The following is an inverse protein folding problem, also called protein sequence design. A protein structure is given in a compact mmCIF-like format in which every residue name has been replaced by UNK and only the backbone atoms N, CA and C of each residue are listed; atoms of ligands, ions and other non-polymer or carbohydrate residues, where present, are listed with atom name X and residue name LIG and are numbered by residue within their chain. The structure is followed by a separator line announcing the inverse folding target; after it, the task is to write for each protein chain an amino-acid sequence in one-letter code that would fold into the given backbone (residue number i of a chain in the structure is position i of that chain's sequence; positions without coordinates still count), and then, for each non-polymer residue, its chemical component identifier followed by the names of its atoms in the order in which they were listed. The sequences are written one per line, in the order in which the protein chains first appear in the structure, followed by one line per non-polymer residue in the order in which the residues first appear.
data_IF_080395145221
#
_entry.id   IF_080395145221
#
_cell.length_a   1.000
_cell.length_b   1.000
_cell.length_c   1.000
_cell.angle_alpha   90.00
_cell.angle_beta   90.00
_cell.angle_gamma   90.00
#
_symmetry.space_group_name_H-M   'P 1'
#
loop_
_entity.id
_entity.type
_entity.pdbx_description
1 polymer ?
#
# COMPACT_ATOMS: atom_id res chain seq x y z
N UNK A 1 -15.09 -2.70 8.60
CA UNK A 1 -14.09 -3.94 9.41
C UNK A 1 -14.59 -5.42 8.98
N UNK A 2 -15.89 -5.33 8.20
CA UNK A 2 -16.11 -6.92 7.89
C UNK A 2 -15.00 -7.25 6.65
N UNK A 3 -14.39 -6.51 6.05
CA UNK A 3 -13.74 -7.01 4.70
C UNK A 3 -12.28 -6.84 5.70
N UNK A 4 -11.76 -6.22 6.36
CA UNK A 4 -10.34 -6.87 7.02
C UNK A 4 -10.55 -8.32 7.56
N UNK A 5 -11.88 -9.02 8.50
CA UNK A 5 -11.90 -10.15 8.96
C UNK A 5 -11.93 -11.30 8.17
N UNK A 6 -12.56 -10.89 6.51
CA UNK A 6 -12.53 -11.82 5.48
C UNK A 6 -11.07 -11.96 4.91
N UNK A 7 -10.37 -11.01 4.85
CA UNK A 7 -9.66 -11.06 3.82
C UNK A 7 -8.26 -11.38 4.91
N UNK A 8 -8.05 -10.99 6.35
CA UNK A 8 -6.73 -11.39 6.48
C UNK A 8 -6.50 -12.99 7.29
N UNK A 9 -7.41 -13.84 7.04
CA UNK A 9 -7.59 -15.46 7.06
C UNK A 9 -7.21 -15.97 5.58
N UNK A 10 -7.84 -15.39 4.68
CA UNK A 10 -8.04 -16.02 3.34
C UNK A 10 -6.41 -15.30 2.74
N UNK A 11 -5.81 -14.25 3.25
CA UNK A 11 -4.35 -13.93 2.63
C UNK A 11 -3.32 -14.66 3.41
N UNK A 12 -3.50 -15.14 4.89
CA UNK A 12 -2.89 -15.60 6.05
C UNK A 12 -2.66 -17.13 5.10
N UNK A 13 -4.03 -17.75 4.71
CA UNK A 13 -3.87 -18.99 4.12
C UNK A 13 -3.17 -19.33 2.86
N UNK A 14 -3.78 -18.58 1.91
CA UNK A 14 -2.61 -18.22 1.12
C UNK A 14 -1.32 -18.60 1.03
N UNK A 15 -0.68 -17.26 1.74
CA UNK A 15 0.52 -17.28 2.22
C UNK A 15 1.22 -18.59 2.66
N UNK A 16 0.21 -19.32 3.44
CA UNK A 16 1.16 -20.52 4.18
C UNK A 16 1.40 -21.60 3.17
N UNK A 17 0.28 -21.91 2.01
CA UNK A 17 0.64 -22.82 0.85
C UNK A 17 1.95 -22.08 -0.26
N UNK A 18 2.09 -20.53 0.13
CA UNK A 18 2.68 -20.34 -1.20
C UNK A 18 4.13 -20.38 -0.58
N UNK A 19 4.58 -19.49 0.81
CA UNK A 19 5.85 -19.86 1.37
C UNK A 19 6.74 -21.13 1.03
N UNK A 20 6.18 -22.13 1.29
CA UNK A 20 6.53 -23.47 1.09
C UNK A 20 7.25 -23.96 -0.06
N UNK A 21 6.95 -23.31 -0.52
CA UNK A 21 7.22 -23.39 -2.32
C UNK A 21 7.89 -22.70 -2.95
N UNK A 22 8.32 -21.20 -2.40
CA UNK A 22 9.35 -20.20 -2.61
C UNK A 22 10.45 -20.22 -1.66
N UNK A 23 9.97 -20.23 -0.52
CA UNK A 23 11.54 -20.11 0.58
C UNK A 23 11.79 -21.82 0.99
N UNK A 24 12.46 -21.76 0.95
CA UNK A 24 13.06 -23.45 1.15
C UNK A 24 13.00 -23.31 2.67
N UNK A 25 12.65 -24.68 3.05
CA UNK A 25 12.43 -25.03 4.52
C UNK A 25 13.32 -25.53 5.19
N UNK A 26 14.78 -26.21 4.54
CA UNK A 26 15.55 -26.80 5.69
C UNK A 26 16.77 -26.02 5.12
N UNK A 27 16.62 -25.31 4.40
CA UNK A 27 18.10 -24.75 4.60
C UNK A 27 18.77 -23.50 5.06
N UNK A 28 20.21 -23.19 5.38
CA UNK A 28 21.16 -22.16 6.33
C UNK A 28 19.99 -20.87 5.97
N UNK A 29 19.04 -20.16 6.54
CA UNK A 29 18.45 -18.94 6.13
C UNK A 29 16.81 -19.52 5.62
N UNK A 30 16.66 -20.86 5.61
CA UNK A 30 15.04 -21.11 5.65
C UNK A 30 14.11 -21.14 6.94
N UNK A 31 12.76 -21.49 6.88
CA UNK A 31 11.54 -21.07 7.90
C UNK A 31 12.37 -21.35 9.35
N UNK A 32 13.05 -23.05 9.26
CA UNK A 32 13.12 -23.45 10.48
C UNK A 32 14.59 -23.21 11.25
N UNK A 33 15.47 -22.18 10.24
CA UNK A 33 16.76 -21.88 10.55
C UNK A 33 16.76 -21.11 12.41
N UNK A 34 17.93 -21.24 12.60
CA UNK A 34 18.58 -20.61 13.88
C UNK A 34 18.10 -18.88 13.92
N UNK A 35 16.86 -18.50 13.99
CA UNK A 35 17.07 -16.75 13.89
C UNK A 35 16.81 -16.47 15.37
N UNK A 36 17.57 -14.95 15.29
CA UNK A 36 18.24 -14.08 16.43
C UNK A 36 16.52 -13.61 16.55
N UNK A 37 16.34 -13.27 18.12
CA UNK A 37 15.45 -12.70 18.67
C UNK A 37 15.41 -11.44 18.14
N UNK A 38 16.31 -10.47 17.80
CA UNK A 38 15.99 -9.32 17.01
C UNK A 38 15.61 -9.50 15.90
N UNK A 39 16.25 -10.84 15.33
CA UNK A 39 15.05 -10.72 13.62
C UNK A 39 13.44 -11.12 13.73
N UNK A 40 13.23 -12.01 14.86
CA UNK A 40 12.06 -11.92 15.27
C UNK A 40 11.05 -11.14 15.41
N UNK A 41 11.40 -10.29 16.49
CA UNK A 41 10.84 -8.74 16.82
C UNK A 41 10.92 -8.04 15.94
N UNK A 42 11.15 -7.59 14.57
CA UNK A 42 11.75 -7.07 13.51
C UNK A 42 10.54 -7.58 12.71
N UNK A 43 10.44 -9.25 13.16
CA UNK A 43 9.72 -9.46 12.09
C UNK A 43 7.82 -9.46 12.79
N UNK A 44 7.77 -9.08 13.89
CA UNK A 44 6.72 -8.77 14.82
C UNK A 44 6.08 -7.57 14.23
N UNK A 45 6.99 -6.39 14.70
CA UNK A 45 6.66 -5.23 14.64
C UNK A 45 6.34 -4.75 13.10
N UNK A 46 7.23 -5.51 12.37
CA UNK A 46 6.59 -5.14 10.81
C UNK A 46 5.07 -5.64 10.48
N UNK A 47 5.09 -6.34 11.06
CA UNK A 47 3.50 -7.08 10.88
C UNK A 47 2.42 -6.23 11.89
N UNK A 48 2.85 -5.75 12.87
CA UNK A 48 1.62 -4.99 13.31
C UNK A 48 1.57 -3.60 12.79
N UNK A 49 2.62 -3.28 11.92
CA UNK A 49 2.62 -2.22 11.23
C UNK A 49 1.97 -2.13 10.29
N UNK A 50 1.99 -3.80 9.60
CA UNK A 50 1.34 -3.83 8.12
C UNK A 50 -0.41 -3.88 8.54
N UNK A 51 -0.95 -4.50 9.95
CA UNK A 51 -1.98 -4.44 9.94
C UNK A 51 -2.60 -3.02 10.45
N UNK A 52 -1.67 -2.18 11.22
CA UNK A 52 -2.42 -0.76 11.33
C UNK A 52 -2.65 -0.03 10.40
N UNK A 53 -1.84 -0.28 8.87
CA UNK A 53 -1.88 0.15 7.54
C UNK A 53 -2.82 -0.57 7.32
N UNK A 54 -3.32 -1.83 7.11
CA UNK A 54 -4.32 -2.44 6.60
C UNK A 54 -5.68 -1.43 7.29
N UNK A 55 -5.67 -1.83 8.70
CA UNK A 55 -6.93 -1.23 9.41
C UNK A 55 -7.07 0.43 8.43
N UNK A 56 -6.26 1.47 8.70
CA UNK A 56 -6.37 2.15 8.10
C UNK A 56 -7.14 2.46 6.69
N UNK A 57 -6.58 1.59 5.65
CA UNK A 57 -7.18 1.51 4.54
C UNK A 57 -8.47 1.25 4.05
N UNK A 58 -9.11 -0.03 5.28
CA UNK A 58 -10.16 0.04 5.17
C UNK A 58 -11.20 1.08 6.14
N UNK A 59 -10.63 1.26 6.59
CA UNK A 59 -11.23 2.83 7.96
C UNK A 59 -11.26 3.89 6.49
N UNK A 60 -10.80 4.38 5.71
CA UNK A 60 -10.67 5.37 4.72
C UNK A 60 -11.40 4.95 3.64
N UNK A 61 -11.65 3.45 3.43
CA UNK A 61 -12.45 2.93 2.07
C UNK A 61 -14.27 3.14 2.82
N UNK A 62 -14.26 2.82 4.13
CA UNK A 62 -15.40 2.28 4.58
C UNK A 62 -16.40 3.98 4.99
N UNK A 63 -15.24 5.06 5.04
CA UNK A 63 -15.68 6.49 5.33
C UNK A 63 -15.80 7.09 4.04
N UNK A 64 -15.35 6.38 2.78
CA UNK A 64 -14.71 7.16 1.61
C UNK A 64 -15.44 6.22 0.96
N UNK A 65 -15.29 6.48 -0.65
CA UNK A 65 -15.69 5.39 -1.66
C UNK A 65 -14.21 4.94 -2.29
N UNK A 66 -14.14 3.28 -2.59
CA UNK A 66 -13.39 2.60 -3.01
C UNK A 66 -12.37 3.58 -4.22
N UNK A 67 -13.13 3.89 -4.84
CA UNK A 67 -12.29 5.11 -5.76
C UNK A 67 -11.46 6.10 -5.45
N UNK A 68 -11.96 6.99 -4.32
CA UNK A 68 -11.41 7.78 -3.36
C UNK A 68 -9.94 7.18 -3.11
N UNK A 69 -10.31 6.13 -2.76
CA UNK A 69 -8.55 5.49 -1.89
C UNK A 69 -8.01 5.00 -2.78
N UNK A 70 -8.18 4.46 -4.55
CA UNK A 70 -7.24 4.29 -5.63
C UNK A 70 -6.54 5.38 -5.49
N UNK A 71 -7.11 6.76 -5.84
CA UNK A 71 -6.76 7.76 -6.23
C UNK A 71 -5.65 7.78 -5.38
N UNK A 72 -5.88 8.18 -3.67
CA UNK A 72 -4.95 8.08 -2.65
C UNK A 72 -3.59 7.22 -2.77
N UNK A 73 -3.87 6.20 -3.31
CA UNK A 73 -2.69 5.10 -3.88
C UNK A 73 -2.06 5.73 -4.70
N UNK A 74 -2.78 6.44 -5.68
CA UNK A 74 -1.75 6.53 -6.83
C UNK A 74 -0.82 8.17 -6.43
N UNK A 75 -1.83 8.78 -5.40
CA UNK A 75 -1.06 9.72 -4.61
C UNK A 75 0.04 9.43 -4.02
N UNK A 76 -0.07 8.56 -2.71
CA UNK A 76 1.27 8.35 -2.43
C UNK A 76 2.43 7.64 -3.32
N UNK A 77 2.02 7.19 -4.53
CA UNK A 77 3.12 6.07 -5.01
C UNK A 77 3.97 7.54 -5.54
N UNK A 78 3.15 8.64 -6.07
CA UNK A 78 4.11 9.63 -6.50
C UNK A 78 4.23 11.01 -5.69
N UNK A 79 4.23 10.38 -4.22
CA UNK A 79 5.06 11.14 -3.31
C UNK A 79 6.34 10.54 -2.95
N UNK A 80 6.21 9.09 -2.50
CA UNK A 80 6.91 8.06 -3.10
C UNK A 80 8.56 8.33 -3.72
N UNK A 81 7.64 8.09 -4.73
CA UNK A 81 8.60 8.59 -5.91
C UNK A 81 9.49 9.92 -6.18
N UNK A 82 8.87 11.27 -5.72
CA UNK A 82 9.48 12.23 -5.18
C UNK A 82 10.69 11.95 -4.42
N UNK A 83 9.98 12.03 -3.36
CA UNK A 83 10.77 11.54 -1.73
C UNK A 83 12.13 10.93 -2.18
N UNK A 84 11.98 10.19 -3.36
CA UNK A 84 12.92 9.49 -3.10
C UNK A 84 13.92 9.63 -4.39
N UNK A 85 13.69 10.52 -4.97
CA UNK A 85 13.85 11.19 -6.09
C UNK A 85 15.59 12.43 -5.20
N UNK A 86 14.38 12.95 -4.58
CA UNK A 86 15.48 14.23 -3.61
C UNK A 86 15.88 13.48 -2.68
N UNK A 87 16.02 12.14 -2.24
CA UNK A 87 16.83 12.06 -1.41
C UNK A 87 17.63 11.12 -1.64
N UNK A 88 17.63 10.19 -2.46
CA UNK A 88 18.85 9.44 -3.06
C UNK A 88 19.37 10.24 -4.71
N UNK A 89 18.65 11.42 -5.01
CA UNK A 89 19.31 12.23 -5.84
C UNK A 89 19.57 10.92 -7.09
N UNK A 90 18.90 10.05 -7.52
CA UNK A 90 19.24 9.26 -8.50
C UNK A 90 18.78 10.49 -9.80
N UNK A 91 19.39 10.18 -10.98
CA UNK A 91 19.23 10.32 -12.16
C UNK A 91 17.78 10.37 -12.66
N UNK A 92 16.54 10.89 -12.49
CA UNK A 92 15.41 10.46 -13.35
C UNK A 92 15.72 11.51 -14.68
N UNK A 93 15.35 10.44 -15.51
CA UNK A 93 15.00 11.13 -17.13
C UNK A 93 13.69 11.74 -17.15
N UNK A 94 14.19 12.91 -18.06
CA UNK A 94 13.18 14.19 -18.60
C UNK A 94 11.45 13.05 -18.77
N UNK A 95 11.68 11.83 -19.09
CA UNK A 95 10.49 11.23 -19.72
C UNK A 95 9.87 10.60 -18.55
N UNK A 96 10.54 10.26 -17.26
CA UNK A 96 9.91 9.43 -15.90
C UNK A 96 9.16 10.95 -15.37
N UNK A 97 10.38 11.80 -15.16
CA UNK A 97 9.03 13.77 -14.36
C UNK A 97 8.09 13.85 -15.31
N UNK A 98 7.91 13.68 -16.50
CA UNK A 98 6.80 14.41 -17.36
C UNK A 98 6.14 13.01 -16.92
N UNK A 99 5.99 12.23 -16.84
CA UNK A 99 5.07 10.98 -16.53
C UNK A 99 4.54 11.18 -15.52
N UNK A 100 5.63 11.35 -14.39
CA UNK A 100 4.57 11.88 -12.68
C UNK A 100 4.03 13.11 -13.01
N UNK A 101 4.10 14.11 -13.58
CA UNK A 101 3.49 15.41 -13.87
C UNK A 101 2.13 15.11 -14.09
N UNK A 102 1.97 14.59 -15.34
CA UNK A 102 1.00 13.90 -16.25
C UNK A 102 0.16 12.94 -15.10
N UNK A 103 0.53 12.08 -14.26
CA UNK A 103 -0.26 11.57 -13.24
C UNK A 103 -0.74 12.34 -12.25
N UNK A 104 0.13 13.28 -11.39
CA UNK A 104 -0.35 14.21 -10.23
C UNK A 104 -1.53 15.07 -11.08
N UNK A 105 -1.49 15.41 -12.15
CA UNK A 105 -2.45 16.28 -12.62
C UNK A 105 -3.33 15.58 -13.11
N UNK A 106 -3.99 14.09 -13.41
CA UNK A 106 -5.07 13.65 -13.99
C UNK A 106 -5.69 13.45 -12.23
N UNK A 107 -4.97 12.86 -11.33
CA UNK A 107 -5.16 12.72 -9.76
C UNK A 107 -5.87 13.74 -9.13
N UNK A 108 -5.84 14.88 -9.37
CA UNK A 108 -6.16 16.48 -9.29
C UNK A 108 -7.33 16.40 -9.68
N UNK A 109 -7.40 16.84 -11.13
CA UNK A 109 -8.41 16.71 -11.95
C UNK A 109 -9.69 15.51 -11.45
N UNK A 110 -9.16 14.37 -11.20
CA UNK A 110 -9.99 13.34 -11.29
C UNK A 110 -10.87 13.98 -9.32
N UNK A 111 -10.08 14.15 -8.68
CA UNK A 111 -9.93 14.37 -7.17
C UNK A 111 -11.18 15.58 -7.33
N UNK A 112 -11.23 16.95 -8.05
CA UNK A 112 -11.77 17.73 -8.19
C UNK A 112 -13.38 17.70 -8.67
N UNK A 113 -13.54 17.15 -9.72
CA UNK A 113 -14.54 16.68 -10.06
C UNK A 113 -15.37 16.04 -9.23
N UNK A 114 -14.94 15.08 -8.65
CA UNK A 114 -15.69 14.38 -7.59
C UNK A 114 -16.37 14.97 -6.86
N UNK A 115 -15.23 15.90 -6.12
CA UNK A 115 -15.96 16.39 -4.60
C UNK A 115 -16.50 17.48 -5.32
N UNK A 116 -16.76 17.99 -6.46
CA UNK A 116 -17.88 19.08 -6.91
C UNK A 116 -18.90 17.69 -7.16
N UNK A 117 -19.18 16.92 -7.88
CA UNK A 117 -19.95 16.11 -8.42
C UNK A 117 -21.13 15.71 -6.32
N UNK A 118 -20.33 15.23 -6.04
CA UNK A 118 -21.02 14.92 -3.98
C UNK A 118 -21.12 16.45 -3.33
N UNK A 119 -20.78 17.60 -3.48
CA UNK A 119 -21.05 18.69 -3.57
C UNK A 119 -22.81 19.06 -3.72
N UNK A 120 -22.94 18.90 -5.21
CA UNK A 120 -24.01 18.84 -6.04
C UNK A 120 -24.94 18.06 -5.56
N UNK A 121 -24.40 16.43 -4.82
CA UNK A 121 -25.38 15.74 -4.58
C UNK A 121 -26.00 16.06 -3.46
N UNK A 122 -25.27 16.78 -2.70
CA UNK A 122 -25.91 16.93 -0.81
C UNK A 122 -27.03 18.29 -1.39
N UNK A 123 -27.11 18.96 -1.76
CA UNK A 123 -27.79 19.69 -2.00
C UNK A 123 -29.15 20.03 -3.12
N UNK A 124 -29.55 18.51 -2.97
CA UNK A 124 -30.77 18.35 -3.52
C UNK A 124 -31.54 17.47 -2.43
#
# INVERSE_FOLDING_TARGET
MQLLYYQAPMSSAMLLVAVPCFEPVFAEGGIFGPWSVSALLMVLLSGVIAFMVNLSIYWIIGNTSPVTYNMFGHFKFCITLCGGYILFKDPLSVNQGLGILCTLFGILAYTHFKLSEQEGSKSK
#
